data_IF_707960191352
#
_entry.id   IF_707960191352
#
_cell.length_a   1.000
_cell.length_b   1.000
_cell.length_c   1.000
_cell.angle_alpha   90.00
_cell.angle_beta   90.00
_cell.angle_gamma   90.00
#
_symmetry.space_group_name_H-M   'P 1'
#
loop_
_entity.id
_entity.type
_entity.pdbx_description
1 polymer ?
#
# COMPACT_ATOMS: atom_id res chain seq x y z
N UNK A 1 25.98 36.90 -26.50
CA UNK A 1 24.95 36.48 -25.30
C UNK A 1 23.75 35.57 -25.72
N UNK A 2 23.71 34.53 -25.35
CA UNK A 2 22.60 33.36 -25.29
C UNK A 2 23.35 32.44 -24.54
N UNK A 3 22.62 32.04 -22.98
CA UNK A 3 22.91 31.52 -22.12
C UNK A 3 21.44 30.34 -22.41
N UNK A 4 22.18 28.91 -22.74
CA UNK A 4 21.07 27.84 -23.34
C UNK A 4 20.72 27.23 -21.53
N UNK A 5 19.70 27.60 -20.46
CA UNK A 5 19.44 27.08 -19.57
C UNK A 5 18.34 25.62 -19.92
N UNK A 6 19.20 24.75 -20.28
CA UNK A 6 18.72 23.15 -20.63
C UNK A 6 18.25 22.58 -19.21
N UNK A 7 16.81 23.02 -18.78
CA UNK A 7 15.95 22.23 -17.70
C UNK A 7 16.02 20.72 -18.30
N UNK A 8 16.92 19.43 -17.71
CA UNK A 8 16.90 18.40 -17.04
C UNK A 8 15.56 17.76 -16.88
N UNK A 9 14.28 18.23 -17.02
CA UNK A 9 13.01 17.28 -16.45
C UNK A 9 12.54 15.89 -16.38
N UNK A 10 13.84 15.52 -14.89
CA UNK A 10 13.72 13.96 -14.33
C UNK A 10 12.24 13.71 -14.21
N UNK A 11 11.56 13.00 -15.27
CA UNK A 11 9.96 12.87 -14.88
C UNK A 11 10.08 11.21 -14.58
N UNK A 12 10.47 11.46 -13.14
CA UNK A 12 10.04 9.91 -13.05
C UNK A 12 9.26 9.81 -12.42
N UNK A 13 7.88 8.75 -13.54
CA UNK A 13 6.66 8.29 -13.29
C UNK A 13 6.41 7.77 -12.28
N UNK A 14 5.89 8.31 -11.42
CA UNK A 14 5.41 7.71 -9.99
C UNK A 14 3.87 8.52 -10.08
N UNK A 15 2.93 7.61 -9.79
CA UNK A 15 1.71 8.17 -9.45
C UNK A 15 1.44 9.13 -8.48
N UNK A 16 0.55 10.01 -9.00
CA UNK A 16 1.00 11.19 -7.85
C UNK A 16 -0.32 10.84 -6.72
N UNK A 17 -0.41 10.81 -5.46
CA UNK A 17 -1.02 10.23 -4.52
C UNK A 17 -0.69 10.95 -2.94
N UNK A 18 -1.72 11.19 -1.84
CA UNK A 18 -1.08 11.59 -0.44
C UNK A 18 -1.97 10.56 0.15
N UNK A 19 -1.28 10.39 1.38
CA UNK A 19 -1.80 9.39 2.21
C UNK A 19 -0.93 9.81 3.54
N UNK A 20 -1.24 8.62 4.58
CA UNK A 20 -1.00 8.54 5.91
C UNK A 20 -1.23 7.19 6.19
N UNK A 21 -0.04 6.91 7.18
CA UNK A 21 -0.28 5.36 8.37
C UNK A 21 0.51 5.79 10.00
N UNK A 22 -0.62 6.08 10.38
CA UNK A 22 0.33 6.07 11.79
C UNK A 22 -0.31 5.27 12.56
N UNK A 23 0.84 4.76 13.77
CA UNK A 23 0.48 4.05 15.11
C UNK A 23 1.70 3.66 15.83
N UNK A 24 1.56 2.35 16.33
CA UNK A 24 2.71 1.95 16.83
C UNK A 24 3.02 -0.20 16.07
N UNK A 25 4.40 0.10 16.33
CA UNK A 25 5.00 -1.09 15.81
C UNK A 25 5.91 -1.66 17.10
N UNK A 26 5.84 -2.93 17.01
CA UNK A 26 6.70 -4.30 17.68
C UNK A 26 7.31 -4.97 16.75
N UNK A 27 8.69 -5.00 16.59
CA UNK A 27 9.67 -5.60 16.10
C UNK A 27 11.22 -5.62 16.89
N UNK A 28 10.78 -6.42 18.10
CA UNK A 28 12.26 -6.38 18.73
C UNK A 28 13.46 -6.57 18.24
N UNK A 29 13.50 -7.83 17.16
CA UNK A 29 15.11 -7.86 16.37
C UNK A 29 15.17 -6.41 15.75
N UNK A 30 14.03 -5.72 15.25
CA UNK A 30 14.91 -4.61 15.16
C UNK A 30 14.70 -3.01 15.70
N UNK A 31 14.75 -3.42 17.41
CA UNK A 31 14.36 -2.36 17.90
C UNK A 31 13.60 -1.60 18.35
N UNK A 32 12.24 -1.96 17.53
CA UNK A 32 11.22 -1.68 18.21
C UNK A 32 10.45 -2.09 19.15
N UNK A 33 9.95 -1.77 19.50
CA UNK A 33 9.04 -2.07 21.18
C UNK A 33 7.80 -1.16 21.52
N UNK A 34 7.05 -0.97 20.65
CA UNK A 34 5.57 -0.47 20.50
C UNK A 34 5.97 1.35 20.28
N UNK A 35 7.23 1.40 19.54
CA UNK A 35 7.22 3.14 19.24
C UNK A 35 6.48 3.45 17.92
N UNK A 36 6.29 4.80 18.86
CA UNK A 36 5.19 5.21 17.54
C UNK A 36 5.95 5.12 15.76
N UNK A 37 5.08 4.74 15.02
CA UNK A 37 5.30 4.78 13.49
C UNK A 37 4.56 5.09 12.79
N UNK A 38 5.42 5.86 11.87
CA UNK A 38 4.41 7.24 10.66
C UNK A 38 5.06 6.60 9.43
N UNK A 39 4.12 6.19 8.77
CA UNK A 39 4.61 5.41 7.09
C UNK A 39 5.08 6.78 6.03
N UNK A 40 4.09 7.72 6.52
CA UNK A 40 4.46 8.76 5.24
C UNK A 40 4.79 8.59 3.84
N UNK A 41 3.98 7.87 3.04
CA UNK A 41 4.19 7.27 1.70
C UNK A 41 4.11 8.41 0.87
N UNK A 42 5.04 8.46 -0.03
CA UNK A 42 5.68 8.93 -1.33
C UNK A 42 5.68 8.39 -3.14
N UNK A 43 5.11 7.12 -2.37
CA UNK A 43 4.56 6.27 -3.45
C UNK A 43 3.60 5.17 -3.74
N UNK A 44 3.07 5.28 -4.78
CA UNK A 44 1.67 4.79 -4.72
C UNK A 44 1.48 4.32 -6.02
N UNK A 45 1.23 2.83 -5.90
CA UNK A 45 0.80 1.99 -7.41
C UNK A 45 -0.54 0.89 -7.28
N UNK A 46 -1.02 0.94 -8.51
CA UNK A 46 -1.57 -0.34 -8.39
C UNK A 46 -1.27 -1.37 -9.61
N UNK A 47 -1.46 -2.24 -9.21
CA UNK A 47 -1.48 -3.84 -10.03
C UNK A 47 -2.58 -4.21 -10.47
N UNK A 48 -3.60 -3.88 -11.42
CA UNK A 48 -4.76 -4.55 -11.25
C UNK A 48 -4.25 -5.78 -12.73
N UNK A 49 -4.42 -7.29 -12.48
CA UNK A 49 -5.05 -8.25 -13.41
C UNK A 49 -6.47 -9.11 -13.26
N UNK A 50 -6.56 -8.31 -15.17
CA UNK A 50 -8.04 -8.18 -15.41
C UNK A 50 -8.19 -10.17 -15.96
N UNK A 51 -6.94 -10.89 -15.82
CA UNK A 51 -7.09 -12.05 -16.45
C UNK A 51 -7.65 -13.24 -15.25
N UNK A 52 -7.35 -12.79 -13.81
CA UNK A 52 -8.01 -13.35 -12.79
C UNK A 52 -8.56 -12.43 -11.86
N UNK A 53 -9.22 -11.43 -11.98
CA UNK A 53 -10.21 -10.10 -11.26
C UNK A 53 -9.42 -9.82 -10.46
N UNK A 54 -8.10 -9.44 -10.09
CA UNK A 54 -7.72 -8.85 -8.59
C UNK A 54 -7.17 -7.59 -8.83
N UNK A 55 -7.10 -6.97 -7.84
CA UNK A 55 -6.12 -5.92 -8.04
C UNK A 55 -4.95 -5.84 -6.82
N UNK A 56 -3.74 -5.31 -6.75
CA UNK A 56 -2.50 -5.45 -5.76
C UNK A 56 -2.41 -3.61 -5.53
N UNK A 57 -2.57 -2.71 -4.64
CA UNK A 57 -2.30 -1.29 -3.91
C UNK A 57 -0.87 -1.58 -3.60
N UNK A 58 -0.10 -0.54 -3.88
CA UNK A 58 0.86 -0.38 -2.81
C UNK A 58 1.27 1.09 -2.98
N UNK A 59 0.99 1.43 -1.34
CA UNK A 59 1.21 2.53 -0.81
C UNK A 59 2.72 2.27 0.31
N UNK A 60 3.37 2.99 0.09
CA UNK A 60 4.84 2.93 0.52
C UNK A 60 5.83 4.44 0.79
N UNK A 61 6.45 3.78 1.53
CA UNK A 61 7.77 5.40 1.77
C UNK A 61 8.98 4.63 1.48
N UNK A 62 10.12 5.18 0.39
CA UNK A 62 11.45 5.19 0.00
C UNK A 62 11.63 5.21 -1.88
N UNK A 63 11.36 3.92 -2.05
CA UNK A 63 12.19 3.75 -3.18
C UNK A 63 10.83 3.05 -3.92
N UNK A 64 10.74 2.73 -5.39
CA UNK A 64 9.85 2.03 -6.02
C UNK A 64 10.29 0.78 -5.92
N UNK A 65 11.38 0.50 -5.21
CA UNK A 65 11.80 -1.01 -4.88
C UNK A 65 11.20 -1.54 -3.61
N UNK A 66 10.31 -2.52 -3.61
CA UNK A 66 9.87 -2.86 -2.19
C UNK A 66 11.17 -3.39 -1.09
N UNK A 67 12.04 -4.02 -1.51
CA UNK A 67 13.13 -4.38 -0.54
C UNK A 67 13.80 -3.68 -0.08
N UNK A 68 13.66 -2.29 -0.80
CA UNK A 68 14.36 -0.95 -0.11
C UNK A 68 13.04 0.18 0.28
N UNK A 69 11.97 -0.30 1.15
CA UNK A 69 10.91 0.70 1.58
C UNK A 69 10.16 0.14 2.84
N UNK A 70 9.76 0.97 3.24
CA UNK A 70 8.23 0.29 4.43
C UNK A 70 7.24 0.82 3.56
N UNK A 71 6.05 -0.54 3.65
CA UNK A 71 4.64 -0.32 2.97
C UNK A 71 3.83 -0.85 3.38
N UNK A 72 2.38 -0.27 2.86
CA UNK A 72 1.40 -1.31 2.93
C UNK A 72 0.97 -1.65 1.51
N UNK A 73 0.79 -3.02 1.46
CA UNK A 73 0.57 -3.69 0.40
C UNK A 73 -1.48 -3.98 0.23
N UNK A 74 -2.76 -3.99 -0.31
CA UNK A 74 -3.27 -3.74 -0.10
C UNK A 74 -4.44 -4.40 -1.29
N UNK A 75 -4.36 -6.20 -0.69
CA UNK A 75 -5.05 -6.68 -2.49
C UNK A 75 -6.56 -6.86 -2.21
N UNK A 76 -7.31 -7.43 -3.46
CA UNK A 76 -8.36 -7.02 -3.36
C UNK A 76 -8.53 -7.89 -4.61
N UNK A 77 -9.73 -9.28 -3.73
CA UNK A 77 -9.79 -10.40 -4.36
C UNK A 77 -11.38 -10.68 -5.01
N UNK A 78 -11.82 -9.58 -5.18
CA UNK A 78 -13.37 -9.19 -6.18
C UNK A 78 -13.69 -7.80 -6.15
N UNK A 79 -12.87 -6.86 -6.83
CA UNK A 79 -12.41 -5.50 -6.70
C UNK A 79 -14.18 -5.34 -7.84
N UNK A 80 -14.31 -6.21 -8.59
CA UNK A 80 -16.34 -5.69 -9.18
C UNK A 80 -17.11 -5.72 -8.09
N UNK A 81 -16.94 -6.65 -7.34
CA UNK A 81 -17.98 -6.68 -6.20
C UNK A 81 -18.25 -5.74 -5.01
N UNK A 82 -16.50 -5.63 -4.61
CA UNK A 82 -16.40 -4.03 -4.16
C UNK A 82 -16.86 -3.01 -4.39
N UNK A 83 -16.76 -2.81 -5.79
CA UNK A 83 -16.69 -1.13 -6.22
C UNK A 83 -18.22 -1.25 -6.26
N UNK A 84 -19.20 -2.31 -6.76
CA UNK A 84 -20.27 -2.21 -6.68
C UNK A 84 -21.19 -2.21 -5.73
N UNK A 85 -20.85 -2.87 -4.87
CA UNK A 85 -21.82 -2.97 -3.36
C UNK A 85 -21.31 -2.43 -2.32
N UNK A 86 -19.77 -2.25 -2.28
CA UNK A 86 -19.09 -1.74 -0.98
C UNK A 86 -18.43 -0.86 -0.52
N UNK A 87 -18.36 0.45 -1.84
CA UNK A 87 -18.13 1.49 -1.22
C UNK A 87 -19.02 2.19 -0.52
N UNK A 88 -18.19 2.75 0.55
CA UNK A 88 -18.47 3.34 1.51
C UNK A 88 -18.75 2.91 2.79
N UNK A 89 -18.27 1.83 2.68
CA UNK A 89 -18.87 0.39 4.07
C UNK A 89 -18.12 0.33 4.36
N UNK A 90 -17.42 -0.32 5.92
CA UNK A 90 -16.58 -0.88 6.44
C UNK A 90 -16.51 -2.35 6.23
N UNK A 91 -15.30 -3.00 5.53
CA UNK A 91 -14.88 -4.30 5.38
C UNK A 91 -13.73 -4.65 6.67
N UNK A 92 -14.23 -5.49 7.55
CA UNK A 92 -13.33 -6.07 8.01
C UNK A 92 -12.51 -6.85 7.84
N UNK A 93 -11.16 -6.92 8.32
CA UNK A 93 -10.03 -7.70 8.30
C UNK A 93 -10.21 -8.84 9.25
N UNK A 94 -9.38 -9.73 8.43
CA UNK A 94 -9.42 -11.51 8.68
C UNK A 94 -10.77 -11.96 8.20
N UNK A 95 -11.03 -13.72 9.10
CA UNK A 95 -11.97 -14.11 8.92
C UNK A 95 -11.58 -15.40 7.82
N UNK A 96 -12.45 -15.93 7.16
CA UNK A 96 -12.41 -17.32 6.32
C UNK A 96 -12.82 -16.50 4.71
N UNK A 97 -11.59 -16.21 3.90
CA UNK A 97 -11.91 -15.54 2.80
C UNK A 97 -12.37 -14.40 2.73
N UNK A 98 -11.10 -13.39 2.90
CA UNK A 98 -11.34 -11.81 3.02
C UNK A 98 -11.63 -11.43 1.75
N UNK A 99 -12.53 -10.55 1.65
CA UNK A 99 -12.21 -9.55 0.50
C UNK A 99 -11.12 -8.82 0.01
N UNK A 100 -10.90 -8.16 1.10
CA UNK A 100 -9.51 -7.45 1.32
C UNK A 100 -8.39 -7.23 2.34
N UNK A 101 -7.60 -7.66 2.28
CA UNK A 101 -6.01 -8.31 2.16
C UNK A 101 -5.19 -6.68 2.63
N UNK A 102 -4.77 -7.22 3.82
CA UNK A 102 -3.48 -5.67 4.27
C UNK A 102 -2.18 -6.04 4.68
N UNK A 103 -1.39 -6.25 3.96
CA UNK A 103 0.22 -6.59 4.78
C UNK A 103 0.92 -5.31 4.84
N UNK A 104 1.49 -5.43 5.70
CA UNK A 104 2.11 -4.28 6.20
C UNK A 104 4.03 -4.93 5.63
N UNK A 105 5.25 -3.92 5.25
CA UNK A 105 6.37 -4.64 5.27
C UNK A 105 7.51 -3.61 5.64
N UNK A 106 8.15 -3.76 6.31
CA UNK A 106 9.39 -2.79 7.47
C UNK A 106 10.67 -2.74 6.42
N UNK A 107 10.87 -3.08 5.13
CA UNK A 107 12.07 -3.44 4.91
C UNK A 107 13.18 -2.21 4.59
N UNK A 108 12.84 -1.27 4.94
CA UNK A 108 13.95 0.26 5.34
C UNK A 108 13.95 0.67 6.75
N UNK A 109 12.87 0.58 7.06
CA UNK A 109 12.91 0.50 8.87
C UNK A 109 13.72 -0.61 9.41
N UNK A 110 13.17 -1.78 8.87
CA UNK A 110 14.28 -3.26 9.69
C UNK A 110 14.62 -3.93 8.12
N UNK A 111 15.89 -3.44 7.82
CA UNK A 111 16.74 -4.18 6.63
C UNK A 111 17.20 -5.44 7.38
N UNK A 112 16.09 -6.58 7.12
CA UNK A 112 16.45 -7.69 7.78
C UNK A 112 17.56 -8.22 7.95
N UNK A 113 18.02 -8.68 9.15
CA UNK A 113 19.93 -9.14 8.93
C UNK A 113 19.15 -10.37 8.96
N UNK A 114 20.18 -11.06 7.38
CA UNK A 114 20.55 -11.99 7.24
C UNK A 114 19.26 -13.64 7.07
N UNK A 115 18.11 -13.14 7.65
CA UNK A 115 17.31 -13.96 7.83
C UNK A 115 15.68 -13.21 8.18
N UNK A 116 14.80 -12.98 7.02
CA UNK A 116 13.91 -12.84 7.21
C UNK A 116 12.66 -11.53 6.85
N UNK A 117 12.60 -11.06 5.90
CA UNK A 117 11.70 -9.20 5.76
C UNK A 117 10.60 -9.57 6.87
N UNK A 118 10.48 -8.57 7.77
CA UNK A 118 9.25 -8.05 8.56
C UNK A 118 8.43 -7.87 8.27
N UNK A 119 6.88 -8.76 7.54
CA UNK A 119 5.90 -8.62 7.02
C UNK A 119 4.83 -9.17 8.41
N UNK A 120 3.92 -8.17 8.18
CA UNK A 120 2.84 -8.25 8.71
C UNK A 120 1.74 -8.44 8.53
N UNK A 121 0.82 -9.45 8.82
CA UNK A 121 -1.03 -9.45 7.93
C UNK A 121 -2.04 -8.86 8.54
N UNK A 122 -2.74 -8.15 8.27
CA UNK A 122 -3.71 -7.63 9.08
C UNK A 122 -4.88 -8.88 9.45
N UNK A 123 -5.05 -8.53 10.70
CA UNK A 123 -6.21 -9.46 11.13
C UNK A 123 -7.38 -9.07 11.76
N UNK A 124 -7.62 -7.59 12.18
CA UNK A 124 -8.49 -7.30 12.61
C UNK A 124 -8.70 -5.55 12.08
N UNK A 125 -9.69 -4.78 12.81
CA UNK A 125 -9.58 -3.92 12.14
C UNK A 125 -10.37 -3.85 10.92
N UNK A 126 -10.86 -2.36 9.96
CA UNK A 126 -11.65 -1.99 9.52
C UNK A 126 -11.05 -1.17 7.54
N UNK A 127 -11.12 -1.24 7.05
CA UNK A 127 -10.62 -0.59 5.64
C UNK A 127 -12.19 -0.14 4.81
N UNK A 128 -12.43 0.77 4.53
CA UNK A 128 -13.33 1.59 3.58
C UNK A 128 -12.80 2.09 2.49
N UNK A 129 -13.43 2.17 1.62
CA UNK A 129 -13.37 2.36 0.01
C UNK A 129 -13.99 3.38 -0.38
N UNK A 130 -13.94 4.56 -0.78
CA UNK A 130 -14.79 6.03 -0.73
C UNK A 130 -15.07 6.07 -2.50
N UNK A 131 -13.58 5.60 -3.19
CA UNK A 131 -13.67 5.36 -4.42
C UNK A 131 -12.90 4.31 -4.84
N UNK A 132 -13.15 3.93 -6.03
CA UNK A 132 -12.28 2.05 -6.24
C UNK A 132 -12.09 2.44 -7.94
N UNK A 133 -11.10 2.48 -8.33
CA UNK A 133 -10.54 2.78 -9.82
C UNK A 133 -10.62 1.31 -9.95
N UNK A 134 -11.23 0.57 -11.00
CA UNK A 134 -11.19 -0.65 -11.60
C UNK A 134 -11.27 -0.56 -12.88
N UNK A 135 -10.44 -1.03 -13.64
CA UNK A 135 -9.77 -0.75 -15.11
C UNK A 135 -10.54 -1.22 -16.06
N UNK A 136 -11.28 -2.97 -15.74
CA UNK A 136 -12.30 -3.31 -16.37
C UNK A 136 -13.89 -3.03 -16.56
N UNK A 137 -14.19 -2.12 -15.71
CA UNK A 137 -15.75 -1.40 -15.05
C UNK A 137 -14.93 -0.18 -15.85
N UNK A 138 -16.25 0.42 -15.89
CA UNK A 138 -16.96 1.87 -15.89
C UNK A 138 -16.62 2.72 -14.73
N UNK A 139 -15.97 3.77 -15.05
CA UNK A 139 -15.09 4.53 -14.09
C UNK A 139 -15.51 5.98 -14.29
N UNK A 140 -16.27 6.51 -13.33
CA UNK A 140 -15.96 8.23 -13.46
C UNK A 140 -14.89 8.39 -12.98
N UNK A 141 -13.86 8.36 -12.33
CA UNK A 141 -12.15 8.90 -12.05
C UNK A 141 -11.54 7.77 -12.13
N UNK A 142 -10.02 8.08 -12.14
CA UNK A 142 -8.96 6.97 -11.63
C UNK A 142 -8.43 6.54 -10.25
N UNK A 143 -9.54 7.50 -9.78
CA UNK A 143 -9.20 7.34 -8.17
C UNK A 143 -9.10 6.30 -7.33
N UNK A 144 -8.68 6.33 -5.99
CA UNK A 144 -9.03 5.10 -5.43
C UNK A 144 -8.54 5.68 -4.02
N UNK A 145 -9.55 6.03 -3.25
CA UNK A 145 -9.27 6.62 -1.67
C UNK A 145 -9.86 5.71 -0.79
N UNK A 146 -9.20 5.47 0.23
CA UNK A 146 -9.48 4.24 0.70
C UNK A 146 -8.81 5.01 2.81
N UNK A 147 -9.82 4.38 3.66
CA UNK A 147 -9.26 5.08 4.92
C UNK A 147 -9.00 3.63 5.74
N UNK A 148 -8.67 3.36 6.81
CA UNK A 148 -8.45 2.20 7.26
C UNK A 148 -8.10 2.54 9.03
N UNK A 149 -9.14 1.70 9.88
CA UNK A 149 -9.03 2.34 11.18
C UNK A 149 -8.59 1.38 11.69
N UNK A 150 -8.35 1.82 13.08
CA UNK A 150 -7.62 0.12 14.62
C UNK A 150 -7.02 -0.79 13.42
N UNK A 151 -6.43 -1.19 12.38
CA UNK A 151 -5.72 -2.48 12.03
C UNK A 151 -4.75 -3.43 12.87
N UNK A 152 -5.02 -4.01 13.44
CA UNK A 152 -4.02 -5.08 13.44
C UNK A 152 -3.22 -5.90 12.81
N UNK A 153 -1.81 -5.79 12.68
CA UNK A 153 -0.88 -6.43 11.82
C UNK A 153 -0.78 -7.13 12.53
N UNK A 154 -0.12 -8.56 12.41
CA UNK A 154 0.69 -9.30 13.13
C UNK A 154 1.87 -10.30 12.04
N UNK A 155 2.47 -10.77 12.85
CA UNK A 155 3.47 -11.54 12.26
C UNK A 155 3.22 -13.20 12.53
N UNK A 156 2.52 -13.84 11.44
CA UNK A 156 2.16 -15.40 11.80
C UNK A 156 3.09 -16.20 12.44
N UNK A 157 4.21 -16.02 12.41
CA UNK A 157 5.16 -16.86 13.47
C UNK A 157 5.38 -16.33 14.55
N UNK A 158 5.72 -15.14 14.90
CA UNK A 158 5.76 -14.75 16.52
C UNK A 158 4.40 -13.73 16.66
N UNK A 159 3.34 -14.06 16.66
CA UNK A 159 2.34 -13.23 17.02
C UNK A 159 2.51 -11.93 17.83
N UNK A 160 3.17 -12.35 19.44
CA UNK A 160 3.09 -11.88 20.32
C UNK A 160 3.74 -10.80 20.77
N UNK A 161 5.07 -10.68 19.68
CA UNK A 161 5.88 -10.10 19.68
C UNK A 161 6.69 -8.82 18.44
N UNK A 162 5.55 -9.57 16.77
CA UNK A 162 5.75 -8.69 15.90
C UNK A 162 4.36 -8.66 15.96
N UNK A 163 3.89 -7.40 15.92
CA UNK A 163 2.62 -6.76 15.55
C UNK A 163 2.86 -5.35 15.40
N UNK A 164 1.60 -4.50 15.10
CA UNK A 164 1.14 -3.01 14.62
C UNK A 164 -0.17 -3.19 14.96
N UNK A 165 -0.39 -1.72 15.45
CA UNK A 165 -1.59 -1.43 15.53
C UNK A 165 -1.86 0.58 14.32
N UNK A 166 -2.31 0.21 13.22
CA UNK A 166 -2.45 1.60 12.22
C UNK A 166 -3.74 2.13 12.14
N UNK A 167 -4.04 2.99 12.26
CA UNK A 167 -4.71 3.97 11.26
C UNK A 167 -4.10 4.59 10.14
N UNK A 168 -5.12 4.95 9.00
CA UNK A 168 -4.57 5.54 8.12
C UNK A 168 -5.57 5.68 6.89
N UNK A 169 -5.21 6.34 5.63
CA UNK A 169 -5.68 6.75 4.64
C UNK A 169 -5.00 6.71 3.42
N UNK A 170 -5.39 6.36 2.20
CA UNK A 170 -4.75 6.95 1.15
C UNK A 170 -5.32 7.25 0.01
N UNK A 171 -5.34 8.28 -0.95
CA UNK A 171 -5.70 8.08 -2.15
C UNK A 171 -4.84 8.62 -2.70
N UNK A 172 -4.83 8.24 -4.01
CA UNK A 172 -3.98 8.40 -5.54
C UNK A 172 -4.62 8.31 -6.62
N UNK A 173 -4.08 8.71 -7.81
CA UNK A 173 -4.74 8.70 -9.34
C UNK A 173 -4.21 7.53 -9.95
N UNK A 174 -4.70 6.44 -10.82
CA UNK A 174 -4.04 5.74 -10.96
C UNK A 174 -3.49 6.18 -12.77
N UNK A 175 -2.44 6.62 -12.36
CA UNK A 175 -1.65 6.82 -14.17
C UNK A 175 -1.07 5.30 -14.52
N UNK A 176 -1.35 4.90 -15.75
CA UNK A 176 -0.36 3.89 -16.22
C UNK A 176 1.24 4.40 -16.53
N UNK A 177 2.06 3.42 -16.18
CA UNK A 177 3.45 3.95 -16.48
C UNK A 177 3.62 3.60 -17.74
N UNK A 178 3.68 4.46 -18.40
CA UNK A 178 4.52 4.04 -19.83
C UNK A 178 5.73 3.16 -19.19
N UNK A 179 5.62 2.07 -20.06
CA UNK A 179 7.09 1.52 -20.18
C UNK A 179 8.20 2.74 -20.34
N UNK A 180 9.06 2.47 -18.92
CA UNK A 180 10.35 3.69 -19.37
C UNK A 180 11.20 2.38 -20.16
N UNK A 181 11.75 2.50 -21.28
CA UNK A 181 12.74 2.25 -22.35
C UNK A 181 12.39 0.67 -23.09
N UNK A 182 12.08 1.41 -24.25
CA UNK A 182 12.37 0.45 -25.35
C UNK A 182 14.05 -0.20 -25.01
N UNK A 183 14.10 -1.40 -24.50
CA UNK A 183 15.45 -1.86 -25.05
C UNK A 183 15.71 -1.49 -26.57
N UNK A 184 16.73 -0.58 -27.17
CA UNK A 184 17.33 -0.81 -27.93
C UNK A 184 18.73 -1.82 -28.05
#
# INVERSE_FOLDING_TARGET
MFVLCLVLAAACTKGSGEGNAVGQVWAPGCGLNGELFALNPNFFAMQPSSAVEIINITVQRGSDLQSFSDGISVFIRDPQMLKENMLGADIEFGGLAPAVEMTLYLNATCPGFARLPVVYAAVSGTIRFEELYVPWLHNDTKETIAVFTNVELIDNKDRDERRAVLDGDFLFLFERGLPGQYFQ
#
